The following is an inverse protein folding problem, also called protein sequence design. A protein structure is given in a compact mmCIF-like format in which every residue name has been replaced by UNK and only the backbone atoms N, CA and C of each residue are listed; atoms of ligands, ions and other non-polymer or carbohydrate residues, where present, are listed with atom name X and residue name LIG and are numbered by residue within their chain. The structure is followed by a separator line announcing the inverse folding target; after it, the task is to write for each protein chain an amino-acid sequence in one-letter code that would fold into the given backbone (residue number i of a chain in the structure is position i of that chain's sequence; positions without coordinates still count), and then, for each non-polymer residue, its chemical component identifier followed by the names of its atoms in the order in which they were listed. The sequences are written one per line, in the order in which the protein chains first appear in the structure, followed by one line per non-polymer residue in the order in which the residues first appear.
data_IF_621615384587
#
_entry.id   IF_621615384587
#
_cell.length_a   1.000
_cell.length_b   1.000
_cell.length_c   1.000
_cell.angle_alpha   90.00
_cell.angle_beta   90.00
_cell.angle_gamma   90.00
#
_symmetry.space_group_name_H-M   'P 1'
#
loop_
_entity.id
_entity.type
_entity.pdbx_description
1 polymer ?
#
# COMPACT_ATOMS: atom_id res chain seq x y z
N UNK A 1 7.07 -6.75 -3.66
CA UNK A 1 5.79 -7.65 -3.78
C UNK A 1 4.98 -6.18 -4.26
N UNK A 2 4.02 -7.00 -5.22
CA UNK A 2 3.03 -6.10 -6.17
C UNK A 2 1.65 -5.51 -5.25
N UNK A 3 1.08 -4.96 -5.54
CA UNK A 3 -0.26 -4.44 -4.82
C UNK A 3 -1.47 -4.80 -4.99
N UNK A 4 -2.01 -5.33 -4.18
CA UNK A 4 -2.98 -5.98 -3.75
C UNK A 4 -4.09 -6.20 -5.43
N UNK A 5 -4.28 -4.50 -6.04
CA UNK A 5 -4.81 -5.31 -7.17
C UNK A 5 -4.14 -5.63 -8.44
N UNK A 6 -3.12 -5.92 -8.22
CA UNK A 6 -2.45 -6.67 -9.14
C UNK A 6 -2.39 -8.33 -9.32
N UNK A 7 -2.74 -8.92 -7.75
CA UNK A 7 -3.44 -10.22 -7.53
C UNK A 7 -4.24 -10.86 -7.89
N UNK A 8 -5.31 -9.19 -7.34
CA UNK A 8 -6.90 -9.48 -8.21
C UNK A 8 -7.10 -9.70 -9.39
N UNK A 9 -6.38 -9.00 -10.15
CA UNK A 9 -6.33 -9.00 -12.01
C UNK A 9 -6.20 -10.60 -12.07
N UNK A 10 -4.39 -10.56 -11.69
CA UNK A 10 -4.29 -12.53 -11.90
C UNK A 10 -5.79 -13.26 -12.10
N UNK A 11 -6.26 -13.42 -10.82
CA UNK A 11 -7.35 -13.63 -10.30
C UNK A 11 -8.63 -13.84 -11.11
N UNK A 12 -8.35 -12.49 -12.04
CA UNK A 12 -9.86 -11.75 -12.70
C UNK A 12 -11.06 -11.17 -11.75
N UNK A 13 -10.96 -11.24 -10.86
CA UNK A 13 -11.35 -10.64 -9.30
C UNK A 13 -11.87 -9.39 -9.66
N UNK A 14 -12.57 -8.65 -9.36
CA UNK A 14 -13.33 -7.09 -9.63
C UNK A 14 -12.16 -6.26 -8.64
N UNK A 15 -11.76 -5.50 -8.80
CA UNK A 15 -10.60 -4.07 -8.01
C UNK A 15 -11.93 -3.26 -7.41
N UNK A 16 -11.72 -2.93 -6.33
CA UNK A 16 -13.05 -2.40 -5.12
C UNK A 16 -11.99 -1.20 -4.38
N UNK A 17 -13.12 -0.24 -4.15
CA UNK A 17 -12.94 1.28 -3.33
C UNK A 17 -11.34 0.31 -2.07
N UNK A 18 -11.97 -0.07 -1.47
CA UNK A 18 -11.22 -1.17 -0.59
C UNK A 18 -9.85 -1.26 -0.91
N UNK A 19 -9.55 -1.87 -1.48
CA UNK A 19 -8.58 -1.96 -2.47
C UNK A 19 -7.37 -0.70 -2.78
N UNK A 20 -7.57 0.54 -3.04
CA UNK A 20 -7.39 1.81 -2.56
C UNK A 20 -6.70 1.98 -1.30
N UNK A 21 -7.01 1.94 -0.56
CA UNK A 21 -6.43 2.14 0.99
C UNK A 21 -5.24 1.99 0.77
N UNK A 22 -4.70 0.34 0.92
CA UNK A 22 -3.73 0.13 0.52
C UNK A 22 -3.01 0.50 -0.11
N UNK A 23 -3.00 1.49 -1.16
CA UNK A 23 -2.14 1.78 -2.04
C UNK A 23 -1.94 3.48 -2.50
N UNK A 24 -3.28 3.75 -2.03
CA UNK A 24 -3.08 5.22 -1.06
C UNK A 24 -4.05 5.66 -0.65
N UNK A 25 -4.01 5.86 0.42
CA UNK A 25 -4.78 6.22 1.86
C UNK A 25 -5.62 7.78 1.58
N UNK A 26 -5.16 7.89 1.51
CA UNK A 26 -5.19 9.80 1.43
C UNK A 26 -6.63 9.89 -0.14
N UNK A 27 -6.39 9.35 -0.79
CA UNK A 27 -7.25 9.29 -2.40
C UNK A 27 -7.99 8.48 -2.04
N UNK A 28 -8.05 7.34 -0.98
CA UNK A 28 -9.22 6.28 -0.83
C UNK A 28 -10.22 6.94 0.27
N UNK A 29 -9.54 8.16 1.09
CA UNK A 29 -10.45 8.40 2.17
C UNK A 29 -11.19 10.18 1.34
N UNK A 30 -10.85 10.51 -0.07
CA UNK A 30 -11.18 11.43 -0.44
C UNK A 30 -12.35 10.29 -1.72
N UNK A 31 -12.36 9.56 -1.48
CA UNK A 31 -13.07 8.60 -2.62
C UNK A 31 -14.87 8.04 -1.90
N UNK A 32 -13.84 7.78 -0.33
CA UNK A 32 -14.94 7.22 0.26
C UNK A 32 -15.89 8.56 0.91
N UNK A 33 -15.36 9.86 0.82
CA UNK A 33 -16.17 10.99 1.28
C UNK A 33 -17.07 11.74 0.64
N UNK A 34 -16.73 11.23 -1.39
CA UNK A 34 -17.78 11.26 -2.15
C UNK A 34 -18.66 10.27 -2.26
N UNK A 35 -17.77 8.94 -1.78
CA UNK A 35 -19.24 7.87 -1.78
C UNK A 35 -20.54 8.23 -0.34
N UNK A 36 -20.16 8.51 0.49
CA UNK A 36 -20.88 9.02 1.69
C UNK A 36 -21.40 10.43 1.92
N UNK A 37 -21.30 11.19 1.07
CA UNK A 37 -21.70 12.30 1.39
C UNK A 37 -22.15 13.26 -0.34
N UNK A 38 -22.84 14.50 -0.13
CA UNK A 38 -23.21 15.11 -1.47
C UNK A 38 -21.77 15.47 -2.23
N UNK A 39 -21.55 14.88 -3.59
CA UNK A 39 -19.96 15.23 -3.87
C UNK A 39 -20.58 17.37 -4.98
N UNK A 40 -21.91 17.18 -4.87
CA UNK A 40 -22.18 18.51 -5.95
C UNK A 40 -21.40 19.72 -6.09
N UNK A 41 -21.32 20.02 -4.22
CA UNK A 41 -20.26 21.74 -4.31
C UNK A 41 -19.04 21.47 -4.13
N UNK A 42 -18.71 19.76 -4.85
CA UNK A 42 -16.97 19.76 -4.99
C UNK A 42 -16.87 20.21 -6.55
N UNK A 43 -17.99 20.38 -7.48
CA UNK A 43 -17.75 20.97 -8.55
C UNK A 43 -17.10 19.95 -9.87
N UNK A 44 -16.91 18.53 -9.06
CA UNK A 44 -16.18 17.59 -9.89
C UNK A 44 -16.76 16.97 -11.25
N UNK A 45 -16.33 16.77 -12.17
CA UNK A 45 -16.56 16.29 -13.62
C UNK A 45 -16.22 14.75 -13.72
N UNK A 46 -16.65 14.23 -14.63
CA UNK A 46 -15.90 12.83 -15.01
C UNK A 46 -14.80 12.94 -15.51
N UNK A 47 -13.79 13.33 -14.80
CA UNK A 47 -12.28 13.57 -15.56
C UNK A 47 -11.67 13.84 -14.64
N UNK A 48 -10.30 13.01 -14.40
CA UNK A 48 -8.90 13.14 -13.60
C UNK A 48 -7.82 13.91 -14.11
N UNK A 49 -6.92 14.48 -13.10
CA UNK A 49 -5.80 14.73 -13.62
C UNK A 49 -4.75 13.62 -13.77
N UNK A 50 -4.10 13.32 -14.76
CA UNK A 50 -2.81 12.55 -15.13
C UNK A 50 -1.74 13.02 -15.03
N UNK A 51 -0.67 13.39 -14.19
CA UNK A 51 0.68 13.77 -14.55
C UNK A 51 2.01 12.62 -15.25
N UNK A 52 2.16 13.12 -16.04
CA UNK A 52 2.60 12.74 -17.40
C UNK A 52 4.60 12.99 -17.23
N UNK A 53 5.39 12.83 -16.55
CA UNK A 53 6.86 13.51 -16.68
C UNK A 53 7.16 14.84 -16.58
N UNK A 54 5.96 15.13 -15.40
CA UNK A 54 5.59 16.89 -14.68
C UNK A 54 4.91 17.57 -15.48
N UNK A 55 3.98 16.43 -16.67
CA UNK A 55 3.12 17.26 -17.08
C UNK A 55 1.45 17.36 -16.72
N UNK A 56 0.63 18.07 -16.41
CA UNK A 56 -0.79 17.30 -15.78
C UNK A 56 -1.44 17.82 -17.10
N UNK A 57 -2.37 16.78 -17.56
CA UNK A 57 -3.50 16.80 -18.09
C UNK A 57 -4.54 16.18 -17.97
N UNK A 58 -5.82 16.92 -18.37
CA UNK A 58 -7.16 16.27 -17.79
C UNK A 58 -7.79 14.61 -19.14
N UNK A 59 -8.35 13.97 -18.15
CA UNK A 59 -8.56 12.82 -19.00
C UNK A 59 -10.16 12.58 -18.54
N UNK A 60 -10.70 12.38 -19.38
CA UNK A 60 -12.09 11.87 -19.63
C UNK A 60 -12.60 10.48 -18.99
N UNK A 61 -13.11 10.23 -17.68
CA UNK A 61 -13.61 8.44 -17.63
C UNK A 61 -14.68 8.42 -18.32
N UNK A 62 -15.27 9.54 -19.50
CA UNK A 62 -16.08 8.56 -20.15
C UNK A 62 -16.86 9.35 -20.89
N UNK A 63 -17.22 9.66 -22.02
CA UNK A 63 -17.51 9.93 -23.63
C UNK A 63 -17.88 11.41 -22.86
N UNK A 64 -17.38 12.90 -23.05
CA UNK A 64 -18.21 14.02 -23.06
C UNK A 64 -17.86 14.13 -21.10
N UNK A 65 -16.94 13.83 -20.37
CA UNK A 65 -16.83 13.17 -19.53
C UNK A 65 -16.73 14.42 -18.99
N UNK A 66 -16.04 15.69 -19.04
CA UNK A 66 -15.83 16.91 -19.20
C UNK A 66 -17.18 17.69 -18.18
N UNK A 67 -18.21 17.20 -19.10
CA UNK A 67 -19.57 18.47 -19.10
C UNK A 67 -20.59 17.77 -18.16
N UNK A 68 -19.77 16.23 -17.84
CA UNK A 68 -20.78 15.25 -16.67
C UNK A 68 -20.78 16.02 -15.55
N UNK A 69 -21.43 17.07 -14.48
CA UNK A 69 -20.70 16.77 -13.28
C UNK A 69 -21.28 15.63 -12.33
N UNK A 70 -20.28 15.59 -11.46
CA UNK A 70 -20.87 14.16 -10.39
C UNK A 70 -21.72 14.98 -9.55
N UNK A 71 -22.59 13.84 -9.02
CA UNK A 71 -23.73 14.30 -8.72
C UNK A 71 -23.78 12.78 -7.65
N UNK A 72 -25.34 13.14 -6.99
CA UNK A 72 -25.17 11.88 -5.41
C UNK A 72 -26.06 10.84 -6.29
N UNK A 73 -26.34 10.68 -7.59
CA UNK A 73 -27.03 9.60 -8.60
C UNK A 73 -26.09 8.95 -9.07
N UNK A 74 -25.02 9.78 -9.61
CA UNK A 74 -24.04 9.03 -10.33
C UNK A 74 -22.45 9.32 -10.28
N UNK A 75 -22.69 9.43 -8.35
CA UNK A 75 -21.44 9.32 -7.86
C UNK A 75 -20.58 8.03 -7.67
N UNK A 76 -21.19 6.81 -8.01
CA UNK A 76 -20.98 5.13 -7.57
C UNK A 76 -20.97 4.87 -8.79
N UNK A 77 -20.72 5.52 -10.19
CA UNK A 77 -20.17 5.20 -11.06
C UNK A 77 -18.97 5.91 -11.54
N UNK A 78 -18.72 7.19 -11.21
CA UNK A 78 -17.63 8.01 -11.16
C UNK A 78 -16.60 6.89 -10.20
N UNK A 79 -17.16 6.71 -8.99
CA UNK A 79 -15.97 6.29 -8.48
C UNK A 79 -15.42 4.68 -9.25
N UNK A 80 -16.39 3.78 -9.66
CA UNK A 80 -15.70 2.86 -10.08
C UNK A 80 -15.28 3.09 -11.53
N UNK A 81 -15.23 4.23 -12.55
CA UNK A 81 -14.64 4.63 -13.27
C UNK A 81 -13.30 5.18 -12.74
N UNK A 82 -12.70 5.96 -11.67
CA UNK A 82 -11.77 6.38 -11.45
C UNK A 82 -10.76 4.84 -10.97
N UNK A 83 -11.67 3.91 -10.00
CA UNK A 83 -10.65 2.60 -9.94
C UNK A 83 -10.27 2.11 -11.11
N UNK A 84 -10.99 1.61 -11.81
CA UNK A 84 -10.72 1.42 -13.33
C UNK A 84 -9.46 2.40 -14.12
N UNK A 85 -9.51 3.07 -14.03
CA UNK A 85 -8.23 3.94 -14.58
C UNK A 85 -6.99 3.77 -13.79
N UNK A 86 -7.09 4.25 -12.72
CA UNK A 86 -6.52 3.90 -11.53
C UNK A 86 -5.35 2.37 -11.70
N UNK A 87 -6.44 1.71 -11.75
CA UNK A 87 -5.46 0.56 -11.51
C UNK A 87 -5.50 -1.01 -12.90
N UNK A 88 -6.33 -0.53 -13.61
CA UNK A 88 -6.66 -1.34 -14.73
C UNK A 88 -6.31 -0.77 -16.37
N UNK A 89 -6.70 0.15 -16.78
CA UNK A 89 -7.06 0.41 -17.73
C UNK A 89 -5.93 0.94 -18.53
N UNK A 90 -4.64 1.16 -17.81
CA UNK A 90 -3.60 2.04 -17.67
C UNK A 90 -2.50 0.81 -17.68
N UNK A 91 -2.83 -0.14 -17.53
CA UNK A 91 -1.60 -1.55 -17.70
C UNK A 91 -2.56 -2.68 -18.10
N UNK A 92 -3.48 -2.54 -18.72
CA UNK A 92 -4.44 -3.59 -19.35
C UNK A 92 -3.54 -4.68 -20.45
N UNK A 93 -2.63 -4.18 -21.12
CA UNK A 93 -1.72 -4.49 -22.44
C UNK A 93 -0.42 -5.34 -21.81
N UNK A 94 0.03 -4.74 -20.53
CA UNK A 94 1.04 -5.26 -19.99
C UNK A 94 0.86 -6.35 -18.97
N UNK A 95 -0.59 -5.91 -18.02
CA UNK A 95 -0.96 -6.96 -17.34
C UNK A 95 -1.45 -8.61 -18.12
N UNK A 96 -1.74 -7.98 -19.65
CA UNK A 96 -2.70 -9.69 -20.73
C UNK A 96 -0.83 -10.01 -20.74
N UNK A 97 0.08 -9.31 -20.93
CA UNK A 97 1.55 -10.02 -21.57
C UNK A 97 1.83 -10.57 -20.59
N UNK A 98 1.77 -10.12 -19.35
CA UNK A 98 2.48 -11.10 -17.88
C UNK A 98 1.77 -12.08 -17.71
N UNK A 99 0.44 -11.89 -18.49
CA UNK A 99 -0.85 -13.00 -17.74
C UNK A 99 -0.46 -14.67 -18.77
N UNK A 100 0.21 -13.90 -20.11
CA UNK A 100 0.51 -14.99 -21.04
C UNK A 100 1.52 -15.51 -20.94
N UNK A 101 2.25 -14.99 -20.60
CA UNK A 101 3.78 -15.50 -19.51
C UNK A 101 3.58 -16.43 -18.59
N UNK A 102 2.67 -15.81 -17.87
CA UNK A 102 2.46 -16.63 -16.76
C UNK A 102 1.90 -17.94 -16.56
N UNK A 103 0.88 -17.86 -17.38
CA UNK A 103 0.19 -19.00 -17.93
C UNK A 103 0.78 -20.05 -18.56
N UNK A 104 1.75 -19.63 -19.67
CA UNK A 104 2.76 -20.75 -20.33
C UNK A 104 3.13 -21.58 -19.34
N UNK A 105 3.42 -21.29 -18.07
CA UNK A 105 4.30 -22.27 -16.84
C UNK A 105 3.23 -22.54 -16.06
N UNK A 106 2.34 -22.08 -15.33
CA UNK A 106 1.27 -22.28 -14.32
C UNK A 106 -0.08 -22.02 -15.10
N UNK A 107 -0.71 -22.81 -15.40
CA UNK A 107 -2.04 -22.70 -15.86
C UNK A 107 -2.81 -21.95 -15.11
N UNK A 108 -3.58 -20.60 -15.46
CA UNK A 108 -4.51 -19.76 -14.46
C UNK A 108 -5.63 -20.44 -13.98
N UNK A 109 -6.36 -21.55 -14.46
CA UNK A 109 -6.62 -22.49 -13.46
C UNK A 109 -6.72 -22.88 -12.49
N UNK A 110 -5.33 -22.84 -12.56
CA UNK A 110 -5.36 -23.55 -10.84
C UNK A 110 -4.49 -22.74 -10.18
N UNK A 111 -4.46 -21.29 -10.57
CA UNK A 111 -3.64 -20.32 -9.23
C UNK A 111 -5.20 -20.00 -8.67
N UNK A 112 -6.37 -20.29 -9.56
CA UNK A 112 -7.92 -19.36 -8.80
C UNK A 112 -8.40 -20.08 -7.94
N UNK A 113 -7.96 -21.25 -7.76
CA UNK A 113 -8.08 -21.52 -5.79
C UNK A 113 -7.90 -20.86 -4.74
N UNK A 114 -6.65 -20.13 -5.12
CA UNK A 114 -5.99 -18.77 -4.17
C UNK A 114 -7.22 -17.64 -4.42
N UNK A 115 -7.41 -17.58 -2.73
CA UNK A 115 -7.37 -15.89 -2.82
C UNK A 115 -6.15 -15.01 -3.27
N UNK A 116 -6.30 -13.68 -3.03
CA UNK A 116 -5.30 -12.88 -3.72
C UNK A 116 -4.58 -12.77 -2.48
N UNK A 117 -4.80 -12.49 -0.77
CA UNK A 117 -3.67 -12.61 0.34
C UNK A 117 -2.54 -14.12 -0.12
N UNK A 118 -3.38 -15.43 -0.36
CA UNK A 118 -3.12 -16.63 -0.53
C UNK A 118 -2.00 -16.43 -1.83
N UNK A 119 -2.52 -15.52 -3.01
CA UNK A 119 -1.57 -15.51 -3.80
C UNK A 119 0.20 -15.22 -3.58
N UNK A 120 -0.67 -14.18 -2.87
CA UNK A 120 0.66 -12.87 -2.77
C UNK A 120 1.58 -13.83 -1.88
N UNK A 121 1.53 -14.47 -1.10
CA UNK A 121 1.77 -15.86 0.08
C UNK A 121 2.56 -16.48 -0.43
N UNK A 122 1.59 -16.78 -1.74
CA UNK A 122 2.34 -18.46 -2.70
C UNK A 122 3.86 -17.57 -3.21
N UNK A 123 3.13 -16.49 -4.11
CA UNK A 123 4.13 -15.75 -5.04
C UNK A 123 5.29 -14.86 -4.52
N UNK A 124 5.60 -14.58 -3.38
CA UNK A 124 6.32 -13.95 -2.77
C UNK A 124 6.82 -14.48 -1.50
N UNK A 125 6.25 -15.58 -0.85
CA UNK A 125 6.58 -16.05 0.48
C UNK A 125 6.39 -15.45 1.85
N UNK A 126 6.40 -15.68 2.81
CA UNK A 126 6.45 -14.80 4.09
C UNK A 126 8.20 -14.09 3.88
N UNK A 127 7.84 -12.51 3.61
CA UNK A 127 9.11 -11.91 3.70
C UNK A 127 9.96 -12.38 5.10
N UNK A 128 10.72 -12.76 5.02
CA UNK A 128 11.79 -13.00 5.90
C UNK A 128 12.73 -12.02 6.67
N UNK A 129 11.93 -11.29 7.91
CA UNK A 129 12.44 -9.85 8.34
C UNK A 129 13.90 -10.19 9.02
N UNK A 130 14.76 -9.74 8.36
CA UNK A 130 16.30 -9.91 8.97
C UNK A 130 16.31 -9.36 10.27
N UNK A 131 16.17 -9.70 11.13
CA UNK A 131 16.25 -8.53 12.91
C UNK A 131 17.69 -8.03 12.72
N UNK A 132 18.93 -9.01 11.94
CA UNK A 132 20.26 -8.18 12.27
C UNK A 132 20.14 -7.18 11.46
N UNK A 133 19.90 -6.98 10.18
CA UNK A 133 19.91 -5.90 9.09
C UNK A 133 18.81 -4.86 9.76
N UNK A 134 17.54 -5.17 10.15
CA UNK A 134 17.02 -4.08 11.11
C UNK A 134 17.83 -3.22 12.22
N UNK A 135 17.86 -4.13 13.06
CA UNK A 135 19.08 -3.67 14.04
C UNK A 135 20.19 -2.69 13.38
N UNK A 136 20.75 -3.28 12.43
CA UNK A 136 22.15 -2.57 12.21
C UNK A 136 21.85 -0.68 11.75
N UNK A 137 20.26 -1.01 10.61
CA UNK A 137 20.10 0.00 10.43
C UNK A 137 19.12 1.07 11.15
N UNK A 138 18.91 1.09 12.20
CA UNK A 138 17.90 1.10 13.62
C UNK A 138 19.01 2.46 13.99
N UNK A 139 18.03 3.95 14.30
CA UNK A 139 18.55 5.06 14.71
C UNK A 139 17.93 5.21 15.88
N UNK A 140 18.74 5.83 16.90
CA UNK A 140 18.47 5.51 18.61
C UNK A 140 18.58 7.60 18.63
N UNK A 141 17.01 7.69 19.49
CA UNK A 141 16.77 9.28 20.15
C UNK A 141 16.23 9.90 20.58
N UNK A 142 16.34 10.17 21.51
CA UNK A 142 16.90 10.94 23.21
C UNK A 142 17.77 10.60 23.93
N UNK A 143 17.59 9.71 24.84
CA UNK A 143 18.58 9.19 25.80
C UNK A 143 18.78 7.46 25.34
N UNK A 144 18.51 6.81 24.32
CA UNK A 144 18.35 5.71 23.90
C UNK A 144 20.04 5.59 22.98
N UNK A 145 20.39 4.77 23.17
CA UNK A 145 21.41 4.28 21.82
C UNK A 145 22.00 2.67 21.97
N UNK A 146 22.73 1.98 21.06
CA UNK A 146 22.55 1.04 20.98
C UNK A 146 22.62 -0.06 22.08
N UNK A 147 23.55 0.61 23.19
CA UNK A 147 23.35 -0.54 24.58
C UNK A 147 22.96 -0.11 25.73
N UNK A 148 21.67 0.28 25.57
CA UNK A 148 21.03 1.02 26.36
C UNK A 148 20.30 -0.09 27.14
N UNK A 149 19.34 -0.59 28.13
CA UNK A 149 19.40 -1.75 28.58
C UNK A 149 17.74 -1.94 28.00
N UNK A 150 17.13 -0.61 27.97
CA UNK A 150 15.36 -1.29 27.02
C UNK A 150 15.49 -1.18 25.57
N UNK A 151 16.74 -0.93 24.71
CA UNK A 151 17.28 -1.12 23.45
C UNK A 151 17.66 -2.35 23.65
N UNK A 152 17.85 -2.85 24.39
CA UNK A 152 18.86 -4.48 24.57
C UNK A 152 17.42 -5.25 24.54
N UNK A 153 16.87 -5.10 25.61
CA UNK A 153 15.32 -5.63 25.83
C UNK A 153 14.12 -5.90 24.46
N UNK A 154 14.31 -4.69 23.74
CA UNK A 154 13.67 -4.81 22.57
C UNK A 154 13.39 -5.21 21.29
N UNK A 155 15.18 -5.80 21.57
CA UNK A 155 15.55 -6.19 20.14
C UNK A 155 15.36 -7.77 20.77
N UNK A 156 15.42 -8.27 22.37
CA UNK A 156 15.74 -9.21 22.96
C UNK A 156 13.99 -10.02 22.63
N UNK A 157 13.25 -8.83 22.22
CA UNK A 157 11.85 -9.04 22.32
C UNK A 157 11.74 -9.58 20.80
N UNK A 158 12.33 -8.93 19.57
CA UNK A 158 11.91 -8.96 18.30
C UNK A 158 12.89 -10.28 17.69
N UNK A 159 13.68 -10.44 18.55
CA UNK A 159 14.72 -11.81 18.34
C UNK A 159 13.52 -13.32 18.30
N UNK A 160 12.53 -12.76 19.74
CA UNK A 160 11.88 -13.93 20.09
C UNK A 160 10.65 -14.24 19.00
N UNK A 161 10.10 -13.24 18.24
CA UNK A 161 9.13 -13.03 17.99
C UNK A 161 9.14 -13.66 16.43
N UNK A 162 8.18 -14.79 15.78
CA UNK A 162 7.77 -15.31 14.74
C UNK A 162 8.11 -14.13 13.78
N UNK A 163 7.85 -14.73 12.65
CA UNK A 163 7.63 -13.95 11.27
C UNK A 163 6.73 -12.89 11.01
N UNK A 164 5.42 -12.93 11.39
CA UNK A 164 4.33 -12.54 11.41
C UNK A 164 4.09 -11.32 12.57
N UNK A 165 4.52 -11.92 13.53
CA UNK A 165 4.76 -10.87 15.08
C UNK A 165 5.66 -9.97 14.68
N UNK A 166 7.31 -9.90 13.87
CA UNK A 166 7.52 -9.04 13.24
C UNK A 166 7.71 -8.56 12.13
N UNK A 167 6.17 -8.94 11.29
CA UNK A 167 5.83 -8.02 10.21
C UNK A 167 4.99 -6.64 10.51
N UNK A 168 4.37 -7.28 11.60
CA UNK A 168 2.94 -6.55 12.46
C UNK A 168 3.62 -5.80 12.93
N UNK A 169 4.56 -6.04 13.53
CA UNK A 169 5.55 -4.83 14.74
C UNK A 169 6.21 -4.01 13.59
N UNK A 170 6.29 -4.36 12.45
CA UNK A 170 6.77 -3.26 11.25
C UNK A 170 5.95 -2.48 10.61
N UNK A 171 4.72 -3.14 10.18
CA UNK A 171 3.67 -2.44 10.12
C UNK A 171 3.44 -1.07 11.13
N UNK A 172 3.39 -1.64 12.46
CA UNK A 172 2.93 -0.44 13.36
C UNK A 172 3.56 0.95 13.10
N UNK A 173 5.00 0.54 12.65
CA UNK A 173 6.06 1.70 12.83
C UNK A 173 6.05 2.04 11.93
N UNK A 174 5.63 1.48 10.57
CA UNK A 174 6.40 2.37 8.85
C UNK A 174 4.92 2.70 8.25
N UNK A 175 3.72 2.17 8.76
CA UNK A 175 2.88 1.74 8.14
C UNK A 175 2.59 0.79 6.91
N UNK A 176 3.82 0.12 6.98
CA UNK A 176 3.63 -1.11 6.03
C UNK A 176 4.52 -2.36 6.39
N UNK A 177 3.98 -3.75 6.36
CA UNK A 177 4.64 -4.75 6.11
C UNK A 177 6.20 -5.31 5.67
N UNK A 178 6.11 -4.13 4.68
CA UNK A 178 7.57 -4.58 3.59
C UNK A 178 8.40 -3.89 3.77
N UNK A 179 10.07 -4.44 3.42
CA UNK A 179 11.43 -4.37 3.92
C UNK A 179 11.43 -3.83 2.34
N UNK A 180 12.21 -2.71 2.16
CA UNK A 180 12.58 -2.01 0.59
C UNK A 180 13.70 -3.33 0.06
N UNK A 181 13.83 -3.81 -1.44
CA UNK A 181 14.48 -4.55 -1.72
C UNK A 181 16.10 -4.85 -1.36
N UNK A 182 16.89 -3.65 -0.73
CA UNK A 182 17.72 -3.66 -0.59
C UNK A 182 17.82 -3.58 1.23
N UNK A 183 16.87 -3.82 1.75
CA UNK A 183 17.09 -4.38 3.39
C UNK A 183 16.57 -2.26 4.17
N UNK A 184 16.90 -2.22 5.22
CA UNK A 184 16.34 -1.29 6.46
C UNK A 184 16.95 -0.24 5.89
N UNK A 185 18.35 -0.35 5.38
CA UNK A 185 18.74 1.24 4.96
C UNK A 185 18.48 1.71 4.10
N UNK A 186 17.48 1.18 3.11
CA UNK A 186 16.22 2.16 2.01
C UNK A 186 15.31 1.90 2.98
N UNK A 187 15.23 2.14 3.92
CA UNK A 187 13.69 2.83 4.08
C UNK A 187 13.25 4.50 4.01
N UNK A 188 12.35 3.95 2.94
CA UNK A 188 11.58 5.56 3.25
C UNK A 188 10.04 5.72 3.91
N UNK A 189 10.00 7.36 4.37
CA UNK A 189 8.81 8.04 5.00
C UNK A 189 8.54 8.88 4.28
N UNK A 190 6.95 9.71 4.91
CA UNK A 190 6.29 10.85 3.71
C UNK A 190 7.48 11.96 3.48
N UNK A 191 8.28 12.18 3.90
CA UNK A 191 9.43 13.22 3.57
C UNK A 191 10.68 12.61 2.77
N UNK A 192 10.58 11.21 2.36
CA UNK A 192 12.49 10.66 1.78
C UNK A 192 12.85 9.81 2.76
N UNK A 193 13.93 9.67 2.16
CA UNK A 193 14.25 8.40 3.00
C UNK A 193 14.84 8.65 4.21
N UNK A 194 14.25 7.87 5.23
CA UNK A 194 13.91 7.58 6.56
C UNK A 194 14.04 6.31 7.40
N UNK A 195 15.39 6.17 8.14
CA UNK A 195 15.41 5.15 8.76
C UNK A 195 14.58 4.86 10.16
N UNK A 196 14.80 3.55 10.16
CA UNK A 196 13.56 2.92 11.37
C UNK A 196 13.91 3.62 13.02
N UNK A 197 13.60 4.19 13.88
CA UNK A 197 14.26 5.16 14.84
C UNK A 197 13.05 4.54 15.95
N UNK A 198 14.08 4.59 16.96
CA UNK A 198 13.27 4.31 18.52
C UNK A 198 13.89 5.38 19.08
N UNK A 199 13.09 6.11 19.92
CA UNK A 199 13.06 7.37 20.71
C UNK A 199 12.03 6.96 22.04
N UNK A 200 12.95 7.21 22.92
CA UNK A 200 12.36 7.47 24.39
C UNK A 200 11.68 8.44 24.53
N UNK A 201 10.12 7.90 24.81
CA UNK A 201 9.32 9.09 25.20
C UNK A 201 8.24 7.96 26.52
N UNK A 202 7.60 9.15 26.59
CA UNK A 202 6.33 9.13 27.76
C UNK A 202 7.17 8.38 28.95
N UNK A 203 5.94 7.76 29.88
CA UNK A 203 6.51 6.60 31.49
C UNK A 203 6.02 5.41 31.05
N UNK A 204 6.59 4.83 32.05
CA UNK A 204 6.57 3.45 32.08
C UNK A 204 4.87 3.18 31.90
N UNK A 205 4.27 3.78 32.54
CA UNK A 205 2.69 3.66 32.04
C UNK A 205 1.73 3.55 30.91
N UNK A 206 3.01 4.11 29.75
CA UNK A 206 2.40 4.55 28.35
C UNK A 206 2.57 3.60 27.39
N UNK A 207 1.69 2.95 26.56
CA UNK A 207 1.51 1.87 25.62
C UNK A 207 2.50 2.84 24.54
N UNK A 208 3.63 1.95 24.07
CA UNK A 208 4.03 2.30 22.88
C UNK A 208 3.39 3.32 21.59
N UNK A 209 3.72 4.30 20.86
CA UNK A 209 3.33 4.76 19.74
C UNK A 209 4.11 5.03 18.75
N UNK A 210 3.36 5.17 17.49
CA UNK A 210 4.62 5.12 16.15
C UNK A 210 3.79 6.37 15.40
N UNK A 211 4.65 7.16 14.60
CA UNK A 211 4.94 8.03 14.13
C UNK A 211 5.29 7.28 12.56
N UNK A 212 4.17 6.98 11.40
CA UNK A 212 4.43 6.15 10.70
C UNK A 212 5.08 7.44 9.37
#
# INVERSE_FOLDING_TARGET
FFIRPFYKMMLGKQIDLKDMESVDSEYYNSLLWIKENDPSELELTFCVDEESFGHTSQRELKANGANIPVTNENKDEYISLVIEWRFVSRVKDQMNAFLDGFNALVPLALIKIFDEHELELLACGIQHIDVKDWKKNTLYKGDYHANHITVQWFWRVVLSFNNEMRARLLQFVTGTSRVPMNGFKELYGSNGPQLFTIEKWGTPENYPRAHT
#
